data_IF_128200421779
#
_entry.id   IF_128200421779
#
_cell.length_a   1.000
_cell.length_b   1.000
_cell.length_c   1.000
_cell.angle_alpha   90.00
_cell.angle_beta   90.00
_cell.angle_gamma   90.00
#
_symmetry.space_group_name_H-M   'P 1'
#
loop_
_entity.id
_entity.type
_entity.pdbx_description
1 polymer ?
#
# COMPACT_ATOMS: atom_id res chain seq x y z
N UNK A 1 -0.44 9.28 -4.89
CA UNK A 1 0.02 8.46 -3.60
C UNK A 1 1.05 9.13 -2.60
N UNK A 2 2.51 9.45 -3.16
CA UNK A 2 3.82 9.62 -2.47
C UNK A 2 3.31 11.45 -1.58
N UNK A 3 3.02 12.15 -2.96
CA UNK A 3 2.33 13.36 -2.19
C UNK A 3 1.14 13.96 -1.11
N UNK A 4 0.26 13.01 -1.72
CA UNK A 4 -1.27 12.39 -0.90
C UNK A 4 -0.89 11.76 0.60
N UNK A 5 0.13 10.97 0.72
CA UNK A 5 0.61 10.56 1.92
C UNK A 5 1.12 11.37 2.67
N UNK A 6 2.23 12.30 2.05
CA UNK A 6 2.99 13.84 2.63
C UNK A 6 2.19 14.49 3.28
N UNK A 7 0.67 14.06 3.31
CA UNK A 7 0.11 15.40 3.68
C UNK A 7 0.03 15.19 5.26
N UNK A 8 -0.20 16.17 5.98
CA UNK A 8 -0.66 16.27 7.74
C UNK A 8 -1.65 15.15 7.70
N UNK A 9 -1.69 14.19 8.66
CA UNK A 9 -2.93 13.89 9.54
C UNK A 9 -3.21 12.32 8.40
N UNK A 10 -2.07 11.82 7.60
CA UNK A 10 -1.98 10.52 7.19
C UNK A 10 -2.00 9.51 8.05
N UNK A 11 -2.59 8.38 7.95
CA UNK A 11 -2.07 7.17 8.91
C UNK A 11 -2.34 5.86 7.65
N UNK A 12 -1.22 4.58 8.15
CA UNK A 12 -1.03 3.87 7.69
C UNK A 12 -1.30 2.46 8.63
N UNK A 13 -1.83 1.60 8.32
CA UNK A 13 -2.35 0.21 9.10
C UNK A 13 -1.53 -1.03 8.51
N UNK A 14 -0.83 -1.57 8.34
CA UNK A 14 -0.75 -3.25 8.17
C UNK A 14 -1.14 -4.30 9.01
N UNK A 15 -1.94 -4.99 7.97
CA UNK A 15 -2.62 -6.11 8.49
C UNK A 15 -2.46 -7.17 8.21
N UNK A 16 -1.54 -7.64 6.96
CA UNK A 16 -0.89 -8.57 6.70
C UNK A 16 0.34 -8.47 6.21
N UNK A 17 1.29 -9.34 5.85
CA UNK A 17 2.58 -9.78 5.37
C UNK A 17 2.91 -10.99 5.08
N UNK A 18 2.93 -10.88 3.95
CA UNK A 18 4.17 -12.25 3.41
C UNK A 18 4.83 -12.42 2.82
N UNK A 19 6.04 -12.96 3.17
CA UNK A 19 6.95 -13.08 1.96
C UNK A 19 7.42 -14.53 1.76
N UNK A 20 8.27 -14.71 0.68
CA UNK A 20 8.13 -16.17 0.27
C UNK A 20 8.87 -16.33 -1.17
N UNK A 21 10.63 -16.52 -0.62
CA UNK A 21 11.37 -16.18 -2.03
C UNK A 21 11.40 -14.66 -2.08
N UNK A 22 11.60 -14.98 -3.71
CA UNK A 22 11.23 -13.46 -4.39
C UNK A 22 9.81 -12.18 -4.52
N UNK A 23 8.94 -13.19 -3.88
CA UNK A 23 8.14 -12.68 -3.98
C UNK A 23 7.11 -12.26 -2.58
N UNK A 24 6.77 -11.08 -2.29
CA UNK A 24 6.08 -10.39 -1.63
C UNK A 24 4.39 -9.66 -1.43
N UNK A 25 4.06 -9.57 -0.77
CA UNK A 25 2.61 -9.34 -0.58
C UNK A 25 1.83 -8.65 0.81
N UNK A 26 1.36 -7.61 0.81
CA UNK A 26 0.48 -6.87 1.84
C UNK A 26 -0.36 -6.27 1.92
N UNK A 27 -1.44 -6.44 3.08
CA UNK A 27 -2.34 -6.00 3.02
C UNK A 27 -2.49 -4.73 3.89
N UNK A 28 -3.54 -3.68 3.71
CA UNK A 28 -3.78 -2.42 4.44
C UNK A 28 -4.26 -2.14 4.23
N UNK A 29 -4.16 -0.99 5.23
CA UNK A 29 -5.56 0.18 5.26
C UNK A 29 -4.53 1.18 5.29
N UNK A 30 -5.40 2.58 5.28
CA UNK A 30 -4.89 4.06 5.27
C UNK A 30 -5.94 5.11 5.32
N UNK A 31 -5.66 6.26 5.81
CA UNK A 31 -6.27 7.46 5.72
C UNK A 31 -5.31 8.55 5.14
N UNK A 32 -6.19 9.36 3.95
CA UNK A 32 -5.10 10.29 4.07
C UNK A 32 -6.07 11.96 4.44
N UNK A 33 -5.87 12.96 4.11
CA UNK A 33 -6.58 14.03 3.77
C UNK A 33 -7.68 13.58 2.88
N UNK A 34 -7.32 13.05 1.61
CA UNK A 34 -8.59 13.18 0.52
C UNK A 34 -9.18 11.61 0.41
N UNK A 35 -8.24 10.46 0.90
CA UNK A 35 -9.00 8.89 0.63
C UNK A 35 -9.00 8.48 2.31
N UNK A 36 -10.03 7.41 1.79
CA UNK A 36 -9.70 6.49 2.93
C UNK A 36 -9.54 5.40 2.00
N UNK A 37 -8.68 4.21 2.36
CA UNK A 37 -8.48 3.07 1.26
C UNK A 37 -8.61 2.42 2.77
N UNK A 38 -10.03 1.41 2.77
CA UNK A 38 -10.66 0.51 3.45
C UNK A 38 -9.99 -0.90 3.28
N UNK A 39 -9.73 -1.28 1.83
CA UNK A 39 -8.62 -2.14 2.02
C UNK A 39 -7.78 -2.01 0.71
N UNK A 40 -6.30 -1.95 0.83
CA UNK A 40 -5.40 -1.99 -0.02
C UNK A 40 -4.44 -3.27 0.18
N UNK A 41 -4.21 -3.92 -1.30
CA UNK A 41 -3.21 -4.94 -1.49
C UNK A 41 -1.81 -4.02 -2.11
N UNK A 42 -0.50 -4.85 -1.81
CA UNK A 42 0.52 -4.86 -2.57
C UNK A 42 1.03 -6.41 -2.75
N UNK A 43 1.39 -6.79 -4.15
CA UNK A 43 2.00 -7.57 -4.73
C UNK A 43 3.67 -6.99 -5.02
N UNK A 44 4.70 -7.74 -4.65
CA UNK A 44 5.80 -7.43 -5.14
C UNK A 44 6.95 -8.45 -5.36
N UNK A 45 7.23 -8.56 -6.81
CA UNK A 45 8.30 -9.64 -7.53
C UNK A 45 9.98 -8.40 -7.02
N UNK A 46 10.62 -9.28 -5.99
CA UNK A 46 11.87 -8.59 -5.82
C UNK A 46 13.12 -9.60 -6.73
N UNK A 47 13.99 -8.82 -7.22
CA UNK A 47 15.11 -9.20 -7.98
C UNK A 47 16.46 -8.11 -7.39
N UNK A 48 17.14 -8.93 -7.37
CA UNK A 48 18.97 -8.54 -6.97
C UNK A 48 18.19 -7.47 -5.75
N UNK A 49 17.48 -7.44 -4.69
CA UNK A 49 17.70 -6.74 -3.91
C UNK A 49 16.86 -6.01 -3.80
N UNK A 50 15.74 -5.66 -5.26
CA UNK A 50 14.92 -4.16 -5.56
C UNK A 50 13.56 -4.80 -6.16
N UNK A 51 12.39 -4.10 -5.84
CA UNK A 51 11.54 -4.37 -6.33
C UNK A 51 11.29 -3.66 -7.86
N UNK A 52 11.10 -5.14 -8.78
CA UNK A 52 11.20 -5.50 -10.15
C UNK A 52 9.81 -5.15 -10.72
N UNK A 53 8.90 -5.41 -10.19
CA UNK A 53 7.55 -5.77 -10.12
C UNK A 53 6.24 -5.37 -9.00
N UNK A 54 5.85 -4.23 -8.99
CA UNK A 54 4.77 -3.95 -8.17
C UNK A 54 3.39 -3.70 -8.44
N UNK A 55 2.43 -5.04 -8.26
CA UNK A 55 0.63 -4.12 -8.61
C UNK A 55 0.26 -4.07 -7.14
N UNK A 56 -0.46 -3.05 -7.66
CA UNK A 56 -1.29 -2.35 -6.43
C UNK A 56 -2.63 -2.78 -6.65
N UNK A 57 -4.01 -2.98 -5.93
CA UNK A 57 -5.08 -2.61 -5.89
C UNK A 57 -6.05 -2.29 -5.10
N UNK A 58 -6.79 -1.41 -4.50
CA UNK A 58 -7.51 -0.93 -3.24
C UNK A 58 -8.66 -0.58 -3.51
N UNK A 59 -10.00 -0.69 -2.41
CA UNK A 59 -11.03 -0.19 -2.76
C UNK A 59 -10.91 0.62 -1.55
N UNK A 60 -11.07 2.43 -2.41
CA UNK A 60 -10.88 3.82 -2.18
C UNK A 60 -11.82 4.37 -2.23
N UNK A 61 -12.09 5.22 -1.17
CA UNK A 61 -13.35 6.29 -0.97
C UNK A 61 -12.85 7.69 -0.41
N UNK A 62 -13.20 8.09 -1.71
CA UNK A 62 -12.42 9.89 -1.33
C UNK A 62 -12.89 10.82 -0.11
N UNK A 63 -12.53 11.62 0.03
CA UNK A 63 -12.79 12.40 1.28
C UNK A 63 -13.24 13.95 1.04
N UNK A 64 -14.28 14.76 1.36
CA UNK A 64 -14.29 15.93 1.32
C UNK A 64 -13.76 17.09 1.85
#
# INVERSE_FOLDING_TARGET
MLEEFGKPGASFSLKQRSVEGDHAYIVWTAQTADNVYELATDTFVVSNGKIAVQSFASKTTARG
#
